data_IF_535598478074
#
_entry.id   IF_535598478074
#
_cell.length_a   1.000
_cell.length_b   1.000
_cell.length_c   1.000
_cell.angle_alpha   90.00
_cell.angle_beta   90.00
_cell.angle_gamma   90.00
#
_symmetry.space_group_name_H-M   'P 1'
#
loop_
_entity.id
_entity.type
_entity.pdbx_description
1 polymer ?
#
# COMPACT_ATOMS: atom_id res chain seq x y z
N UNK A 1 0.62 7.40 13.66
CA UNK A 1 0.34 5.33 13.40
C UNK A 1 -1.55 5.36 13.61
N UNK A 2 -2.04 5.15 12.88
CA UNK A 2 -3.49 4.71 13.05
C UNK A 2 -3.71 2.91 13.69
N UNK A 3 -4.75 2.83 14.31
CA UNK A 3 -5.39 1.48 14.44
C UNK A 3 -6.64 0.98 13.68
N UNK A 4 -6.72 -0.03 12.94
CA UNK A 4 -8.10 0.08 12.04
C UNK A 4 -9.29 -0.15 12.63
N UNK A 5 -9.47 -0.22 13.92
CA UNK A 5 -10.39 0.21 14.78
C UNK A 5 -11.20 1.89 14.85
N UNK A 6 -10.12 2.51 14.34
CA UNK A 6 -10.25 4.03 14.30
C UNK A 6 -10.58 4.21 12.90
N UNK A 7 -11.13 3.50 11.63
CA UNK A 7 -11.41 3.54 10.78
C UNK A 7 -12.74 2.40 9.78
N UNK A 8 -13.21 2.13 11.47
CA UNK A 8 -14.70 0.96 10.79
C UNK A 8 -15.53 1.82 10.48
N UNK A 9 -15.87 2.64 11.03
CA UNK A 9 -16.93 3.82 10.31
C UNK A 9 -16.48 4.15 8.75
N UNK A 10 -15.59 4.47 8.43
CA UNK A 10 -15.25 4.88 7.23
C UNK A 10 -15.22 3.83 5.77
N UNK A 11 -15.48 4.75 5.30
CA UNK A 11 -15.67 3.89 3.41
C UNK A 11 -14.83 3.80 2.82
N UNK A 12 -14.17 1.94 3.23
CA UNK A 12 -12.86 1.69 2.95
C UNK A 12 -12.98 1.03 1.22
N UNK A 13 -12.11 1.83 0.86
CA UNK A 13 -11.91 1.74 -0.95
C UNK A 13 -10.27 1.11 -1.24
N UNK A 14 -11.00 -0.37 -2.15
CA UNK A 14 -10.04 -1.29 -2.18
C UNK A 14 -9.61 -1.34 -3.80
N UNK A 15 -8.24 -2.07 -4.25
CA UNK A 15 -8.23 -2.59 -5.40
C UNK A 15 -9.27 -3.65 -5.83
N UNK A 16 -9.91 -3.57 -7.10
CA UNK A 16 -10.83 -4.47 -7.47
C UNK A 16 -9.73 -6.30 -7.53
N UNK A 17 -10.58 -7.03 -7.56
CA UNK A 17 -10.69 -8.64 -7.12
C UNK A 17 -9.12 -9.34 -7.63
N UNK A 18 -8.54 -8.61 -8.63
CA UNK A 18 -7.12 -9.61 -9.37
C UNK A 18 -6.68 -8.84 -8.56
N UNK A 19 -6.02 -8.28 -7.25
CA UNK A 19 -4.91 -7.91 -6.94
C UNK A 19 -4.54 -8.62 -5.71
N UNK A 20 -3.46 -9.06 -5.33
CA UNK A 20 -2.83 -9.34 -4.35
C UNK A 20 -2.93 -8.48 -2.62
N UNK A 21 -2.94 -7.12 -3.31
CA UNK A 21 -2.61 -6.23 -2.27
C UNK A 21 -4.35 -6.03 -1.51
N UNK A 22 -5.49 -5.98 -2.20
CA UNK A 22 -6.78 -6.47 -1.77
C UNK A 22 -6.72 -7.79 -0.94
N UNK A 23 -6.47 -8.31 -1.27
CA UNK A 23 -6.46 -10.23 -0.26
C UNK A 23 -5.92 -9.68 0.85
N UNK A 24 -4.58 -9.25 0.49
CA UNK A 24 -3.72 -8.55 1.43
C UNK A 24 -4.40 -7.92 2.72
N UNK A 25 -5.25 -6.77 2.45
CA UNK A 25 -5.82 -5.70 2.88
C UNK A 25 -6.86 -6.66 3.97
N UNK A 26 -7.82 -6.98 3.21
CA UNK A 26 -8.82 -7.88 3.86
C UNK A 26 -8.38 -8.85 5.06
N UNK A 27 -7.11 -9.79 4.64
CA UNK A 27 -6.45 -10.24 5.67
C UNK A 27 -6.09 -9.46 6.62
N UNK A 28 -5.49 -8.87 6.44
CA UNK A 28 -5.03 -7.38 7.69
C UNK A 28 -6.31 -7.08 8.52
N UNK A 29 -7.35 -6.65 7.84
CA UNK A 29 -8.56 -6.10 8.79
C UNK A 29 -9.17 -7.71 9.15
N UNK A 30 -8.70 -8.60 8.80
CA UNK A 30 -9.55 -10.05 9.27
C UNK A 30 -8.77 -10.29 10.52
N UNK A 31 -7.53 -10.51 10.39
CA UNK A 31 -6.36 -10.93 11.19
C UNK A 31 -6.50 -10.50 12.71
N UNK A 32 -6.89 -8.77 13.05
CA UNK A 32 -7.23 -8.26 14.41
C UNK A 32 -8.26 -9.27 14.76
N UNK A 33 -8.43 -9.98 15.59
CA UNK A 33 -9.37 -11.54 16.33
C UNK A 33 -10.13 -10.06 17.00
N UNK A 34 -11.14 -9.54 16.07
CA UNK A 34 -11.80 -8.50 16.82
C UNK A 34 -13.08 -8.87 15.29
N UNK A 35 -14.43 -9.28 15.48
CA UNK A 35 -15.73 -9.24 15.03
C UNK A 35 -16.67 -7.91 14.98
N UNK A 36 -15.65 -7.35 15.69
CA UNK A 36 -16.50 -5.94 15.91
C UNK A 36 -15.73 -5.02 14.58
N UNK A 37 -15.09 -5.26 14.39
CA UNK A 37 -13.99 -4.60 12.93
C UNK A 37 -15.01 -4.00 12.28
N UNK A 38 -16.11 -4.93 11.69
CA UNK A 38 -18.12 -4.37 11.57
C UNK A 38 -17.44 -3.94 9.87
N UNK A 39 -16.21 -4.57 9.44
CA UNK A 39 -16.30 -3.60 7.67
C UNK A 39 -17.23 -4.52 6.85
N UNK A 40 -18.39 -4.44 6.92
CA UNK A 40 -19.33 -5.42 5.99
C UNK A 40 -19.62 -4.93 5.20
N UNK A 41 -18.55 -4.12 4.19
CA UNK A 41 -18.45 -3.36 3.04
C UNK A 41 -16.84 -3.34 2.13
N UNK A 42 -16.09 -4.52 2.70
CA UNK A 42 -15.11 -4.51 1.98
C UNK A 42 -14.81 -5.34 0.85
N UNK A 43 -15.74 -6.42 1.44
CA UNK A 43 -16.38 -7.46 -0.32
C UNK A 43 -17.17 -6.60 -1.13
N UNK A 44 -18.05 -5.28 -0.97
CA UNK A 44 -18.74 -4.58 -2.00
C UNK A 44 -17.62 -4.13 -2.97
N UNK A 45 -18.36 -4.49 -4.19
CA UNK A 45 -17.44 -4.15 -5.41
C UNK A 45 -17.86 -2.43 -5.56
N UNK A 46 -19.05 -1.62 -4.92
CA UNK A 46 -19.35 -0.68 -5.20
C UNK A 46 -17.93 0.40 -4.58
N UNK A 47 -17.32 -0.07 -3.94
CA UNK A 47 -15.73 0.57 -3.37
C UNK A 47 -14.77 0.07 -3.87
N UNK A 48 -14.78 -0.82 -4.90
CA UNK A 48 -13.71 -0.53 -6.00
C UNK A 48 -13.04 0.14 -6.40
N UNK A 49 -11.75 0.76 -6.88
CA UNK A 49 -11.02 1.46 -7.74
C UNK A 49 -10.14 0.26 -8.32
N UNK A 50 -10.19 0.66 -10.12
CA UNK A 50 -8.91 0.03 -11.16
C UNK A 50 -7.67 0.06 -10.51
N UNK A 51 -7.26 1.22 -9.90
CA UNK A 51 -5.33 1.65 -9.78
C UNK A 51 -5.45 2.44 -8.51
N UNK A 52 -3.66 2.43 -8.07
CA UNK A 52 -3.68 2.55 -6.97
C UNK A 52 -3.57 4.58 -7.31
N UNK A 53 -3.49 5.03 -8.42
CA UNK A 53 -3.97 6.42 -8.49
C UNK A 53 -5.35 6.73 -8.05
N UNK A 54 -6.65 6.10 -8.47
CA UNK A 54 -7.48 6.22 -8.72
C UNK A 54 -8.02 6.30 -6.79
N UNK A 55 -7.53 5.14 -6.41
CA UNK A 55 -7.81 5.35 -4.67
C UNK A 55 -7.14 6.70 -3.93
N UNK A 56 -5.84 7.00 -4.13
CA UNK A 56 -5.65 8.22 -4.13
C UNK A 56 -6.41 9.31 -4.39
N UNK A 57 -7.05 9.47 -5.28
CA UNK A 57 -7.83 10.51 -5.91
C UNK A 57 -9.33 10.14 -4.96
N UNK A 58 -9.89 9.20 -5.04
CA UNK A 58 -11.09 8.89 -4.02
C UNK A 58 -10.46 9.37 -2.52
N UNK A 59 -9.14 9.49 -2.11
CA UNK A 59 -9.10 9.86 -0.66
C UNK A 59 -8.94 11.56 -1.28
N UNK A 60 -8.48 12.09 -1.90
CA UNK A 60 -8.15 13.72 -2.28
C UNK A 60 -9.40 13.93 -2.17
N UNK A 61 -10.52 13.82 -2.85
CA UNK A 61 -11.87 14.16 -3.02
C UNK A 61 -12.96 13.93 -1.80
N UNK A 62 -12.07 12.85 -0.25
CA UNK A 62 -13.09 13.13 0.82
C UNK A 62 -13.95 11.88 1.00
N UNK A 63 -13.84 10.82 -0.77
CA UNK A 63 -15.29 10.12 -0.81
C UNK A 63 -14.82 8.70 0.48
N UNK A 64 -13.70 9.12 1.13
CA UNK A 64 -13.12 7.52 1.93
C UNK A 64 -12.03 7.69 2.03
N UNK A 65 -11.49 6.26 2.66
CA UNK A 65 -9.79 5.59 3.25
C UNK A 65 -9.73 4.86 2.00
N UNK A 66 -8.29 4.43 2.07
CA UNK A 66 -8.10 3.54 1.42
C UNK A 66 -6.54 2.91 2.02
N UNK A 67 -6.34 1.61 1.46
CA UNK A 67 -4.42 1.10 2.35
C UNK A 67 -4.28 1.00 0.68
N UNK A 68 -2.42 1.22 1.26
CA UNK A 68 -1.74 1.43 -0.20
C UNK A 68 -0.36 1.34 -0.16
N UNK A 69 0.82 0.36 -0.69
CA UNK A 69 1.74 -0.62 -0.68
C UNK A 69 2.16 1.33 -0.04
N UNK A 70 3.57 1.08 0.59
CA UNK A 70 4.67 2.21 0.50
C UNK A 70 5.69 2.61 -0.76
N UNK A 71 5.47 2.03 -1.75
CA UNK A 71 6.07 2.03 -2.64
C UNK A 71 5.00 2.85 -3.94
N UNK A 72 4.06 2.62 -3.61
CA UNK A 72 3.03 3.76 -4.24
C UNK A 72 3.47 5.16 -3.80
N UNK A 73 4.13 5.62 -2.85
CA UNK A 73 4.31 7.10 -2.18
C UNK A 73 5.83 7.40 -2.80
N UNK A 74 6.45 6.79 -3.87
CA UNK A 74 7.21 6.93 -4.53
C UNK A 74 7.04 8.49 -5.50
N UNK A 75 5.58 8.16 -5.90
CA UNK A 75 5.00 9.03 -6.80
C UNK A 75 4.28 9.96 -5.61
N UNK A 76 4.22 11.45 -6.14
CA UNK A 76 3.39 12.40 -5.69
C UNK A 76 1.87 12.37 -5.11
N UNK A 77 1.64 12.54 -3.59
CA UNK A 77 0.50 11.75 -3.10
C UNK A 77 -0.23 13.50 -3.30
N UNK A 78 -1.58 13.27 -3.77
CA UNK A 78 -2.68 14.53 -3.95
C UNK A 78 -2.83 15.53 -2.70
N UNK A 79 -2.87 16.92 -2.94
CA UNK A 79 -2.42 17.46 -1.46
C UNK A 79 -2.90 17.31 -0.15
N UNK A 80 -4.54 17.50 -0.76
CA UNK A 80 -5.58 16.80 0.14
C UNK A 80 -5.37 15.29 0.95
N UNK A 81 -4.97 14.25 0.39
CA UNK A 81 -4.78 12.76 0.84
C UNK A 81 -3.60 13.49 2.15
N UNK A 82 -3.82 12.45 3.36
CA UNK A 82 -3.21 12.65 4.29
C UNK A 82 -2.68 11.12 4.35
N UNK A 83 -1.63 10.44 4.63
CA UNK A 83 -1.17 9.52 4.32
C UNK A 83 -0.60 8.81 6.27
N UNK A 84 -1.31 8.23 6.98
CA UNK A 84 -0.67 7.70 7.95
C UNK A 84 -0.25 5.98 8.24
N UNK A 85 0.38 5.73 8.75
CA UNK A 85 1.49 4.48 8.86
C UNK A 85 -0.03 3.34 9.88
N UNK A 86 -0.62 2.26 9.46
CA UNK A 86 -1.14 1.31 10.23
C UNK A 86 -0.36 0.88 11.31
N UNK A 87 -0.96 0.86 12.37
CA UNK A 87 0.37 -0.27 13.82
C UNK A 87 0.40 -0.86 13.23
N UNK A 88 1.17 -1.77 13.71
CA UNK A 88 2.11 -3.29 13.63
C UNK A 88 1.52 -3.65 12.04
N UNK A 89 2.50 -2.37 11.19
CA UNK A 89 1.94 -2.26 9.68
C UNK A 89 2.28 -3.86 8.95
N UNK A 90 1.32 -4.52 7.92
CA UNK A 90 2.13 -5.43 7.80
C UNK A 90 3.29 -4.94 6.54
N UNK A 91 4.35 -6.14 6.45
CA UNK A 91 5.15 -5.92 5.49
C UNK A 91 4.88 -7.06 4.72
N UNK A 92 5.57 -6.60 3.41
CA UNK A 92 5.49 -7.64 2.04
C UNK A 92 6.97 -7.63 1.36
N UNK A 93 7.28 -8.69 1.36
CA UNK A 93 8.84 -9.43 0.90
C UNK A 93 7.81 -8.95 -0.47
N UNK A 94 9.01 -8.29 -1.47
CA UNK A 94 9.24 -8.32 -3.14
C UNK A 94 10.61 -9.13 -3.45
N UNK A 95 10.25 -9.82 -4.48
CA UNK A 95 11.35 -11.11 -4.92
C UNK A 95 11.21 -10.78 -6.53
N UNK A 96 12.84 -11.42 -6.73
CA UNK A 96 12.60 -11.53 -8.35
C UNK A 96 12.75 -12.89 -8.88
N UNK A 97 11.90 -13.56 -9.11
CA UNK A 97 12.20 -15.43 -9.57
C UNK A 97 12.46 -15.21 -10.80
N UNK A 98 13.38 -16.61 -11.30
CA UNK A 98 13.88 -16.92 -12.04
C UNK A 98 14.02 -18.13 -12.06
N UNK A 99 14.82 -18.93 -13.49
CA UNK A 99 15.30 -19.85 -13.13
C UNK A 99 16.23 -19.89 -13.14
N UNK A 100 17.14 -21.02 -12.16
CA UNK A 100 18.26 -20.95 -11.62
C UNK A 100 19.09 -21.53 -13.04
N UNK A 101 19.03 -22.93 -13.84
CA UNK A 101 19.27 -22.64 -15.33
C UNK A 101 19.68 -21.52 -15.91
N UNK A 102 19.16 -20.99 -16.21
CA UNK A 102 18.58 -19.76 -17.06
C UNK A 102 20.05 -19.03 -17.54
N UNK A 103 20.44 -19.32 -19.18
CA UNK A 103 21.78 -18.64 -19.17
C UNK A 103 21.91 -17.25 -18.82
N UNK A 104 20.43 -16.29 -18.58
CA UNK A 104 20.25 -14.95 -17.95
C UNK A 104 20.20 -15.07 -16.35
N UNK A 105 20.79 -15.59 -15.54
CA UNK A 105 20.38 -16.07 -14.11
C UNK A 105 21.26 -14.50 -13.62
N UNK A 106 22.59 -15.33 -13.82
CA UNK A 106 23.44 -13.66 -13.49
C UNK A 106 23.36 -12.36 -13.44
N UNK A 107 22.25 -11.94 -14.97
CA UNK A 107 21.94 -11.11 -15.19
C UNK A 107 20.85 -10.36 -14.49
N UNK A 108 19.81 -11.49 -14.04
CA UNK A 108 18.72 -11.33 -13.15
C UNK A 108 18.94 -10.84 -11.40
N UNK A 109 20.25 -11.76 -10.96
CA UNK A 109 21.13 -11.41 -9.52
C UNK A 109 21.25 -9.81 -9.84
N UNK A 110 21.67 -9.46 -10.91
CA UNK A 110 22.38 -8.10 -11.11
C UNK A 110 21.40 -7.20 -10.87
N UNK A 111 20.62 -7.31 -11.64
CA UNK A 111 19.09 -6.66 -11.59
C UNK A 111 18.38 -6.23 -10.54
N UNK A 112 18.36 -7.46 -9.60
CA UNK A 112 17.75 -7.37 -8.38
C UNK A 112 18.34 -6.81 -7.77
N UNK A 113 20.09 -6.69 -7.49
CA UNK A 113 20.74 -6.12 -6.89
C UNK A 113 20.70 -4.64 -6.88
N UNK A 114 20.48 -4.17 -8.46
CA UNK A 114 20.41 -2.59 -8.76
C UNK A 114 18.73 -2.06 -8.48
N UNK A 115 17.94 -3.11 -8.36
CA UNK A 115 16.53 -2.47 -8.19
C UNK A 115 16.40 -2.21 -6.60
N UNK A 116 16.69 -3.35 -5.57
CA UNK A 116 17.03 -3.11 -4.49
C UNK A 116 17.81 -1.61 -3.91
N UNK A 117 18.97 -1.45 -4.59
CA UNK A 117 19.49 0.04 -4.56
C UNK A 117 18.40 1.35 -4.40
N UNK A 118 18.07 1.07 -5.89
CA UNK A 118 17.22 1.93 -6.11
C UNK A 118 15.91 2.26 -5.13
N UNK A 119 14.97 0.89 -4.78
CA UNK A 119 14.11 1.15 -3.92
C UNK A 119 14.55 1.75 -2.62
N UNK A 120 15.49 1.37 -1.94
CA UNK A 120 16.13 1.17 -0.29
C UNK A 120 16.27 3.19 -0.76
N UNK A 121 17.05 3.65 -1.90
CA UNK A 121 17.30 4.92 -1.93
C UNK A 121 15.94 6.18 -1.70
N UNK A 122 14.80 5.52 -2.88
CA UNK A 122 13.66 5.77 -2.49
C UNK A 122 12.55 5.75 -1.32
N UNK A 123 12.73 4.78 -0.63
CA UNK A 123 11.87 4.47 0.60
C UNK A 123 12.83 5.13 1.91
N UNK A 124 13.88 5.46 1.91
CA UNK A 124 14.78 6.56 2.74
C UNK A 124 14.27 7.51 2.75
N UNK A 125 13.77 8.19 1.26
CA UNK A 125 13.45 10.04 1.25
C UNK A 125 12.14 9.64 1.20
N UNK A 126 11.10 8.89 1.99
CA UNK A 126 9.73 9.25 2.55
C UNK A 126 9.75 8.98 3.94
N UNK A 127 10.55 9.02 4.88
CA UNK A 127 11.04 8.94 6.17
C UNK A 127 9.38 8.50 7.06
N UNK A 128 9.35 7.47 6.74
CA UNK A 128 7.79 6.92 7.25
C UNK A 128 7.93 6.44 8.76
N UNK A 129 9.43 6.56 9.25
CA UNK A 129 9.42 6.14 10.76
C UNK A 129 9.21 7.66 11.45
N UNK A 130 9.43 8.87 10.72
CA UNK A 130 9.03 10.61 11.43
C UNK A 130 6.98 10.07 11.96
N UNK A 131 6.68 10.43 12.66
CA UNK A 131 5.24 10.54 13.22
C UNK A 131 3.79 11.23 12.37
N UNK A 132 5.05 11.97 11.25
CA UNK A 132 3.60 12.43 10.44
C UNK A 132 4.47 12.39 9.04
N UNK A 133 4.04 11.78 8.12
CA UNK A 133 4.69 11.71 6.91
C UNK A 133 4.27 12.94 6.19
N UNK A 134 5.23 13.22 5.23
CA UNK A 134 4.70 14.88 4.75
C UNK A 134 4.76 14.41 3.26
N UNK A 135 4.14 14.09 2.42
CA UNK A 135 4.24 14.24 0.85
C UNK A 135 4.98 14.98 -0.10
N UNK A 136 5.74 14.16 -0.76
CA UNK A 136 6.88 14.76 -1.58
C UNK A 136 5.92 15.31 -2.55
N UNK A 137 6.78 16.79 -2.70
CA UNK A 137 6.51 17.97 -3.28
C UNK A 137 7.62 17.78 -4.16
N UNK A 138 7.10 17.69 -5.50
CA UNK A 138 8.24 17.81 -7.02
C UNK A 138 8.16 19.45 -6.88
N UNK A 139 9.56 20.09 -6.51
CA UNK A 139 9.97 21.35 -6.57
C UNK A 139 9.68 22.04 -7.92
#
# INVERSE_FOLDING_TARGET
DIDLKNIKDSKIFLLQDSNCLRDQVIDICNTSPNPELGIDHLTDTRYNASTIESLKMIVHHDLGVSVIPAVSLFNPTPARAKVNRIVNHPKREISMVYDPTSHNAKFFERISLELRKIYEKEYKKLKLESKVYKPYKKS
#
